data_IF_662729717176
#
_entry.id   IF_662729717176
#
_cell.length_a   1.000
_cell.length_b   1.000
_cell.length_c   1.000
_cell.angle_alpha   90.00
_cell.angle_beta   90.00
_cell.angle_gamma   90.00
#
_symmetry.space_group_name_H-M   'P 1'
#
loop_
_entity.id
_entity.type
_entity.pdbx_description
1 polymer ?
#
# COMPACT_ATOMS: atom_id res chain seq x y z
N UNK A 1 41.48 -47.92 4.84
CA UNK A 1 41.57 -46.53 4.89
C UNK A 1 40.48 -45.65 4.53
N UNK A 2 38.87 -45.89 4.24
CA UNK A 2 38.17 -45.20 3.45
C UNK A 2 36.85 -44.88 4.69
N UNK A 3 36.62 -44.83 5.68
CA UNK A 3 35.35 -44.68 6.29
C UNK A 3 35.43 -43.64 6.66
N UNK A 4 36.27 -42.70 7.65
CA UNK A 4 36.06 -41.57 8.08
C UNK A 4 35.70 -39.74 7.03
N UNK A 5 36.05 -40.46 5.95
CA UNK A 5 35.88 -39.08 5.27
C UNK A 5 34.55 -38.98 4.70
N UNK A 6 33.27 -39.75 4.94
CA UNK A 6 31.93 -39.55 4.15
C UNK A 6 31.06 -38.43 5.38
N UNK A 7 31.19 -39.00 6.86
CA UNK A 7 31.08 -38.25 8.04
C UNK A 7 31.61 -36.51 7.64
N UNK A 8 32.30 -36.46 6.89
CA UNK A 8 32.60 -35.26 7.30
C UNK A 8 32.06 -34.71 6.18
N UNK A 9 31.79 -34.77 4.73
CA UNK A 9 31.31 -34.33 3.40
C UNK A 9 30.06 -34.00 4.12
N UNK A 10 28.80 -35.00 4.71
CA UNK A 10 27.67 -34.69 4.67
C UNK A 10 27.37 -33.66 6.20
N UNK A 11 28.10 -33.58 7.50
CA UNK A 11 28.43 -32.32 7.85
C UNK A 11 28.81 -31.17 7.16
N UNK A 12 29.67 -30.64 6.28
CA UNK A 12 29.52 -29.71 5.32
C UNK A 12 28.35 -29.84 4.66
N UNK A 13 27.94 -30.03 3.75
CA UNK A 13 26.65 -30.13 3.07
C UNK A 13 25.73 -29.55 4.04
N UNK A 14 25.35 -30.46 5.30
CA UNK A 14 23.83 -30.19 6.19
C UNK A 14 23.81 -29.10 6.98
N UNK A 15 25.27 -28.18 7.23
CA UNK A 15 25.08 -27.02 7.47
C UNK A 15 24.47 -26.01 7.09
N UNK A 16 24.78 -25.60 6.13
CA UNK A 16 24.52 -24.31 4.85
C UNK A 16 23.14 -24.48 4.90
N UNK A 17 22.52 -25.23 4.81
CA UNK A 17 20.82 -25.60 4.10
C UNK A 17 19.66 -24.98 5.44
N UNK A 18 20.39 -25.07 6.82
CA UNK A 18 19.06 -25.07 8.29
C UNK A 18 18.86 -23.66 8.24
N UNK A 19 20.02 -22.20 7.60
CA UNK A 19 19.46 -20.94 8.26
C UNK A 19 18.26 -19.77 6.99
N UNK A 20 18.06 -21.07 6.48
CA UNK A 20 16.61 -20.17 5.12
C UNK A 20 15.77 -19.98 6.12
N UNK A 21 15.25 -20.43 7.61
CA UNK A 21 13.98 -19.64 7.70
C UNK A 21 13.48 -18.71 8.11
N UNK A 22 12.93 -18.20 6.96
CA UNK A 22 11.64 -17.28 7.65
C UNK A 22 11.75 -15.65 7.61
N UNK A 23 12.54 -15.18 7.17
CA UNK A 23 13.33 -13.76 7.04
C UNK A 23 12.98 -13.39 4.76
N UNK A 24 10.81 -12.92 5.19
CA UNK A 24 10.77 -12.72 4.47
C UNK A 24 11.68 -11.31 3.63
N UNK A 25 11.24 -11.46 2.07
CA UNK A 25 12.78 -10.56 1.31
C UNK A 25 11.88 -9.05 1.12
N UNK A 26 12.68 -8.22 1.97
CA UNK A 26 12.39 -6.77 1.76
C UNK A 26 11.68 -6.59 0.40
N UNK A 27 10.58 -5.59 0.17
CA UNK A 27 10.20 -5.23 -0.98
C UNK A 27 11.24 -4.69 -1.86
N UNK A 28 11.53 -4.90 -3.46
CA UNK A 28 12.20 -4.07 -3.89
C UNK A 28 11.69 -2.69 -4.34
N UNK A 29 12.36 -1.87 -4.84
CA UNK A 29 12.00 -0.55 -5.24
C UNK A 29 11.00 -0.92 -6.86
N UNK A 30 11.75 -1.48 -7.95
CA UNK A 30 11.00 -2.03 -8.86
C UNK A 30 9.73 -2.49 -8.72
N UNK A 31 9.93 -3.50 -7.50
CA UNK A 31 8.40 -3.66 -7.35
C UNK A 31 7.44 -2.94 -7.05
N UNK A 32 7.74 -2.44 -6.19
CA UNK A 32 6.82 -1.32 -5.59
C UNK A 32 6.39 -0.32 -6.39
N UNK A 33 7.15 0.62 -7.58
CA UNK A 33 6.96 1.39 -8.37
C UNK A 33 6.17 0.38 -9.76
N UNK A 34 6.03 -1.11 -10.08
CA UNK A 34 5.05 -1.52 -10.67
C UNK A 34 3.49 -1.56 -9.92
N UNK A 35 3.44 -1.47 -8.75
CA UNK A 35 2.62 -2.06 -8.02
C UNK A 35 1.70 -0.69 -8.29
N UNK A 36 2.45 0.24 -7.79
CA UNK A 36 1.96 1.92 -7.27
C UNK A 36 1.27 2.23 -8.79
N UNK A 37 1.51 1.50 -9.81
CA UNK A 37 1.13 1.49 -11.65
C UNK A 37 -0.21 0.89 -11.57
N UNK A 38 0.21 -0.28 -11.09
CA UNK A 38 -0.81 -1.27 -11.31
C UNK A 38 -2.29 -0.70 -10.52
N UNK A 39 -2.02 -0.05 -9.33
CA UNK A 39 -2.81 0.42 -8.52
C UNK A 39 -3.42 1.68 -8.80
N UNK A 40 -2.66 1.99 -9.28
CA UNK A 40 -3.21 4.10 -9.84
C UNK A 40 -2.69 4.45 -8.56
N UNK A 41 -1.88 4.29 -7.56
CA UNK A 41 -1.72 5.07 -6.84
C UNK A 41 -1.70 6.57 -6.36
N UNK A 42 -0.79 7.20 -7.39
CA UNK A 42 -0.76 8.28 -7.60
C UNK A 42 -1.98 8.90 -7.82
N UNK A 43 -2.41 8.57 -8.98
CA UNK A 43 -4.88 9.14 -9.53
C UNK A 43 -4.95 9.29 -8.42
N UNK A 44 -5.36 8.11 -7.57
CA UNK A 44 -5.45 7.61 -6.47
C UNK A 44 -5.58 8.72 -5.26
N UNK A 45 -4.55 8.84 -5.25
CA UNK A 45 -3.34 10.18 -3.97
C UNK A 45 -4.23 11.22 -3.84
N UNK A 46 -3.89 11.68 -5.34
CA UNK A 46 -3.93 13.29 -6.15
C UNK A 46 -5.67 12.95 -6.44
N UNK A 47 -6.64 12.43 -6.31
CA UNK A 47 -8.15 12.90 -6.06
C UNK A 47 -8.73 12.66 -5.03
N UNK A 48 -7.93 12.19 -3.48
CA UNK A 48 -8.37 13.00 -2.25
C UNK A 48 -8.31 14.18 -1.68
N UNK A 49 -7.44 14.78 -2.49
CA UNK A 49 -7.15 16.66 -2.20
C UNK A 49 -7.72 17.17 -3.11
N UNK A 50 -8.37 18.42 -2.95
CA UNK A 50 -8.87 19.18 -3.98
C UNK A 50 -7.67 20.35 -4.34
N UNK A 51 -7.63 20.44 -5.71
CA UNK A 51 -6.87 21.39 -6.44
C UNK A 51 -7.06 22.65 -5.83
N UNK A 52 -8.04 23.52 -5.21
CA UNK A 52 -8.08 24.73 -4.50
C UNK A 52 -7.16 24.62 -2.68
N UNK A 53 -7.48 23.35 -2.54
CA UNK A 53 -6.96 23.82 -1.20
C UNK A 53 -5.34 23.49 -1.82
N UNK A 54 -4.95 22.64 -2.47
CA UNK A 54 -3.14 22.42 -2.42
C UNK A 54 -3.02 24.30 -3.19
N UNK A 55 -3.99 24.60 -4.12
CA UNK A 55 -3.59 25.81 -4.51
C UNK A 55 -3.06 27.01 -3.13
N UNK A 56 -3.73 26.94 -2.17
CA UNK A 56 -4.50 27.61 -0.83
C UNK A 56 -2.68 27.58 -0.18
N UNK A 57 -2.21 26.38 -0.48
CA UNK A 57 -0.57 25.99 0.06
C UNK A 57 0.26 25.96 -0.93
N UNK A 58 0.14 26.71 -1.72
CA UNK A 58 0.81 26.94 -3.06
C UNK A 58 1.76 25.37 -3.91
N UNK A 59 0.97 24.78 -3.70
CA UNK A 59 1.11 23.40 -4.52
C UNK A 59 0.28 23.15 -5.32
N UNK A 60 0.81 22.26 -6.34
CA UNK A 60 0.00 21.70 -7.54
C UNK A 60 0.05 20.04 -7.36
N UNK A 61 -0.71 19.60 -7.94
CA UNK A 61 -0.64 17.75 -7.43
C UNK A 61 0.02 17.22 -8.19
N UNK A 62 1.60 17.59 -8.76
CA UNK A 62 2.47 17.11 -8.62
C UNK A 62 3.69 17.25 -8.31
N UNK A 63 3.92 18.63 -7.53
CA UNK A 63 4.24 18.79 -6.16
C UNK A 63 3.81 17.95 -4.89
N UNK A 64 2.50 18.09 -4.73
CA UNK A 64 1.91 17.04 -3.81
C UNK A 64 2.30 15.82 -4.20
N UNK A 65 2.20 15.26 -4.83
CA UNK A 65 2.74 13.68 -5.49
C UNK A 65 4.31 13.40 -4.89
N UNK A 66 5.03 13.93 -5.30
CA UNK A 66 6.39 14.18 -5.23
C UNK A 66 6.65 14.49 -3.90
N UNK A 67 6.17 14.57 -2.90
CA UNK A 67 6.57 15.07 -1.36
C UNK A 67 5.72 14.28 -0.77
N UNK A 68 4.80 13.03 -1.16
CA UNK A 68 3.75 11.81 -0.43
C UNK A 68 4.54 11.02 -1.34
N UNK A 69 5.06 10.42 -2.08
CA UNK A 69 6.10 9.17 -3.04
C UNK A 69 6.65 8.67 -1.98
N UNK A 70 7.47 9.38 -1.56
CA UNK A 70 8.67 8.55 -1.37
C UNK A 70 8.48 8.06 0.51
N UNK A 71 7.34 8.72 1.09
CA UNK A 71 6.34 7.98 2.13
C UNK A 71 5.65 7.15 2.29
N UNK A 72 5.02 6.76 1.11
CA UNK A 72 4.13 6.08 0.24
C UNK A 72 5.11 4.78 0.15
N UNK A 73 5.65 4.63 -0.49
CA UNK A 73 7.36 3.77 -0.83
C UNK A 73 7.65 3.02 0.40
N UNK A 74 7.83 4.23 1.17
CA UNK A 74 8.69 3.62 2.46
C UNK A 74 7.82 2.71 3.53
N UNK A 75 6.12 3.34 3.48
CA UNK A 75 5.28 2.80 4.22
C UNK A 75 5.09 1.39 3.36
N UNK A 76 4.94 0.78 2.15
CA UNK A 76 4.54 -0.38 1.75
C UNK A 76 6.31 -1.28 1.79
N UNK A 77 7.18 -1.00 1.35
CA UNK A 77 8.06 -1.42 1.97
C UNK A 77 8.94 -1.98 3.62
N UNK A 78 8.12 -1.08 4.13
CA UNK A 78 8.63 -1.37 5.84
C UNK A 78 7.55 -2.79 5.99
N UNK A 79 6.51 -2.93 5.07
CA UNK A 79 4.75 -3.64 5.66
C UNK A 79 4.35 -4.69 4.73
N UNK A 80 5.43 -5.03 3.63
CA UNK A 80 5.34 -5.95 2.96
C UNK A 80 6.40 -6.61 2.12
N UNK A 81 6.37 -7.52 2.45
CA UNK A 81 8.10 -8.74 1.72
C UNK A 81 7.93 -8.38 -0.02
N UNK A 82 8.75 -8.74 -0.63
CA UNK A 82 8.73 -9.09 -2.04
C UNK A 82 7.40 -9.90 -2.65
N UNK A 83 7.16 -10.93 -2.11
CA UNK A 83 6.47 -12.32 -2.30
C UNK A 83 5.20 -11.23 -2.40
N UNK A 84 5.00 -10.89 -1.68
CA UNK A 84 3.39 -10.29 -1.15
C UNK A 84 3.22 -8.63 -2.15
N UNK A 85 4.11 -8.17 -2.50
CA UNK A 85 4.19 -6.98 -3.62
C UNK A 85 3.77 -7.72 -4.82
N UNK A 86 4.54 -8.58 -4.95
CA UNK A 86 4.73 -9.07 -6.28
C UNK A 86 3.03 -10.33 -6.58
N UNK A 87 2.44 -10.97 -5.39
CA UNK A 87 1.26 -11.74 -5.15
C UNK A 87 0.11 -10.38 -5.46
N UNK A 88 0.07 -9.47 -5.16
CA UNK A 88 -0.87 -8.32 -5.04
C UNK A 88 -0.66 -7.60 -6.58
N UNK A 89 0.95 -7.36 -7.09
CA UNK A 89 0.61 -7.14 -7.97
C UNK A 89 -0.07 -8.41 -9.36
N UNK A 90 0.29 -9.69 -9.12
CA UNK A 90 -0.04 -10.15 -10.03
C UNK A 90 -1.92 -10.39 -10.07
N UNK A 91 -2.04 -10.61 -9.01
CA UNK A 91 -3.36 -10.75 -8.89
C UNK A 91 -4.63 -9.19 -8.79
N UNK A 92 -4.09 -8.12 -9.24
CA UNK A 92 -4.71 -6.89 -9.60
C UNK A 92 -4.22 -6.63 -11.37
N UNK A 93 -3.41 -7.61 -11.66
CA UNK A 93 -3.51 -7.43 -13.25
C UNK A 93 -4.69 -8.87 -13.62
N UNK A 94 -5.46 -9.68 -13.30
CA UNK A 94 -6.55 -10.49 -13.30
C UNK A 94 -7.92 -9.31 -13.89
N UNK A 95 -8.34 -9.65 -14.52
CA UNK A 95 -10.00 -9.13 -15.29
C UNK A 95 -10.68 -8.66 -13.83
N UNK A 96 -10.90 -9.66 -12.81
CA UNK A 96 -11.20 -9.45 -11.45
C UNK A 96 -10.44 -8.71 -10.45
N UNK A 97 -9.21 -8.48 -10.41
CA UNK A 97 -8.47 -7.41 -9.76
C UNK A 97 -8.12 -6.17 -10.50
N UNK A 98 -8.45 -6.08 -11.90
CA UNK A 98 -8.44 -4.48 -12.34
C UNK A 98 -9.40 -4.06 -12.46
N UNK A 99 -10.49 -4.93 -12.02
CA UNK A 99 -12.26 -4.05 -11.64
C UNK A 99 -12.25 -3.65 -10.06
N UNK A 100 -11.50 -4.24 -9.81
CA UNK A 100 -11.36 -4.05 -7.99
C UNK A 100 -10.64 -2.63 -7.46
N UNK A 101 -9.31 -3.05 -8.29
CA UNK A 101 -8.41 -1.66 -8.67
C UNK A 101 -9.32 -0.23 -8.54
N UNK A 102 -9.77 -0.63 -9.72
CA UNK A 102 -10.70 0.84 -10.05
C UNK A 102 -12.10 0.87 -9.23
N UNK A 103 -12.67 0.17 -8.52
CA UNK A 103 -14.19 0.52 -7.61
C UNK A 103 -13.43 0.67 -6.51
N UNK A 104 -12.77 0.25 -5.55
CA UNK A 104 -12.31 -0.38 -4.24
C UNK A 104 -11.92 1.28 -3.87
N UNK A 105 -11.35 2.10 -4.28
CA UNK A 105 -10.85 3.61 -3.60
C UNK A 105 -12.59 4.29 -3.75
N UNK A 106 -13.22 3.91 -4.72
CA UNK A 106 -14.50 4.96 -4.78
C UNK A 106 -15.51 3.98 -3.74
N UNK A 107 -15.98 2.46 -3.53
CA UNK A 107 -16.45 2.56 -2.75
C UNK A 107 -15.79 2.51 -1.01
N UNK A 108 -14.75 2.77 -0.94
CA UNK A 108 -14.21 3.30 0.36
C UNK A 108 -14.58 4.42 0.62
N UNK A 109 -14.47 5.44 -0.25
CA UNK A 109 -14.55 6.78 -0.38
C UNK A 109 -16.38 6.95 0.17
N UNK A 110 -17.07 6.02 -0.80
CA UNK A 110 -18.70 6.11 -0.16
C UNK A 110 -19.44 5.42 0.85
N UNK A 111 -18.03 4.51 1.74
CA UNK A 111 -18.44 3.67 2.83
C UNK A 111 -18.72 4.85 4.02
N UNK A 112 -17.14 5.26 3.85
CA UNK A 112 -16.82 6.64 5.02
C UNK A 112 -17.59 7.33 4.47
N UNK A 113 -18.57 8.05 4.02
CA UNK A 113 -19.52 9.03 3.93
C UNK A 113 -20.74 8.49 4.25
N UNK A 114 -21.17 7.33 3.92
CA UNK A 114 -22.41 6.61 4.84
C UNK A 114 -22.27 6.78 6.03
N UNK A 115 -20.83 6.16 6.75
CA UNK A 115 -20.82 5.96 7.93
C UNK A 115 -21.09 7.27 8.90
N UNK A 116 -20.11 8.53 8.16
CA UNK A 116 -20.08 10.06 8.51
C UNK A 116 -21.69 10.25 8.52
N UNK A 117 -22.40 10.09 7.92
CA UNK A 117 -23.57 10.32 7.77
C UNK A 117 -24.59 10.45 8.32
N UNK A 118 -24.51 8.77 8.95
CA UNK A 118 -24.98 8.26 9.86
C UNK A 118 -24.77 8.57 11.52
N UNK A 119 -23.57 8.87 11.42
CA UNK A 119 -23.03 9.50 12.96
C UNK A 119 -23.51 10.87 13.44
N UNK A 120 -23.48 11.69 11.96
CA UNK A 120 -23.80 12.79 12.17
C UNK A 120 -25.79 13.34 12.32
N UNK A 121 -26.20 12.11 11.80
CA UNK A 121 -27.53 11.88 11.83
C UNK A 121 -28.07 11.69 13.53
N UNK A 122 -27.55 10.78 13.99
CA UNK A 122 -27.85 10.32 15.44
C UNK A 122 -26.67 11.04 16.57
N UNK A 123 -26.22 11.82 16.16
CA UNK A 123 -25.46 12.27 17.11
C UNK A 123 -26.07 14.02 17.71
N UNK A 124 -25.66 14.57 18.69
CA UNK A 124 -26.03 15.74 18.95
C UNK A 124 -24.66 16.78 18.93
N UNK A 125 -23.95 16.43 17.96
CA UNK A 125 -22.92 17.63 17.40
C UNK A 125 -22.83 18.17 16.57
N UNK A 126 -22.33 19.65 16.83
CA UNK A 126 -22.88 20.48 15.95
C UNK A 126 -22.74 20.21 14.16
N UNK A 127 -23.66 20.01 13.29
CA UNK A 127 -22.98 20.05 11.77
C UNK A 127 -21.81 21.39 11.51
N UNK A 128 -21.82 22.41 12.03
CA UNK A 128 -21.00 23.21 11.91
C UNK A 128 -19.06 22.53 12.23
N UNK A 129 -19.22 22.26 12.91
CA UNK A 129 -18.01 20.95 13.65
C UNK A 129 -17.30 20.31 12.31
N UNK A 130 -18.58 19.40 11.21
CA UNK A 130 -18.42 18.93 10.91
C UNK A 130 -18.00 19.18 9.20
N UNK A 131 -18.21 20.56 9.27
CA UNK A 131 -17.98 21.19 7.69
C UNK A 131 -16.35 21.79 8.54
N UNK A 132 -16.29 22.20 9.46
CA UNK A 132 -14.46 22.22 9.55
C UNK A 132 -13.68 21.62 10.13
N UNK A 133 -14.28 20.09 9.87
CA UNK A 133 -13.48 19.21 9.28
C UNK A 133 -13.05 18.30 8.02
N UNK A 134 -13.70 19.20 7.11
CA UNK A 134 -13.84 18.90 5.57
C UNK A 134 -14.86 17.92 5.60
N UNK A 135 -15.90 17.28 6.23
CA UNK A 135 -16.95 16.29 5.86
C UNK A 135 -17.51 17.44 5.70
N UNK A 136 -17.79 17.24 3.96
CA UNK A 136 -18.78 18.42 3.21
C UNK A 136 -20.03 17.38 2.98
N UNK A 137 -21.31 17.64 2.90
CA UNK A 137 -22.55 16.42 2.51
C UNK A 137 -22.67 16.44 1.51
#
# INVERSE_FOLDING_TARGET
>A
MQLKSIHQIVLLLGGIFLCQLSQATPASQASIDQLFNTLQIKQNTQAMVKPQELKLLGLDKESFWNSVEPQLKTLYKNNLSEEEIQALDRFYQTPEGRSLSEKMPQLSQQTYKVVIKNMMNNSNISKGLFNVLGIDQ
#
